data_IF_389552829208
#
_entry.id   IF_389552829208
#
_cell.length_a   1.000
_cell.length_b   1.000
_cell.length_c   1.000
_cell.angle_alpha   90.00
_cell.angle_beta   90.00
_cell.angle_gamma   90.00
#
_symmetry.space_group_name_H-M   'P 1'
#
loop_
_entity.id
_entity.type
_entity.pdbx_description
1 polymer ?
#
# COMPACT_ATOMS: atom_id res chain seq x y z
N UNK A 1 17.21 3.11 -0.41
CA UNK A 1 16.92 4.00 0.86
C UNK A 1 16.35 2.43 1.51
N UNK A 2 16.90 2.03 2.71
CA UNK A 2 16.02 1.20 3.31
C UNK A 2 15.70 1.72 4.27
N UNK A 3 14.46 1.97 4.74
CA UNK A 3 13.76 2.60 5.91
C UNK A 3 13.42 1.27 6.93
N UNK A 4 13.99 2.10 8.21
CA UNK A 4 14.05 1.09 9.10
C UNK A 4 13.03 0.77 9.48
N UNK A 5 11.63 1.15 9.20
CA UNK A 5 10.04 0.61 9.62
C UNK A 5 10.44 -0.97 8.51
N UNK A 6 11.25 -1.59 7.51
CA UNK A 6 10.49 -2.20 6.57
C UNK A 6 11.60 -3.38 7.50
N UNK A 7 12.78 -3.18 7.63
CA UNK A 7 13.68 -3.79 8.66
C UNK A 7 13.22 -4.48 9.90
N UNK A 8 11.90 -4.00 10.38
CA UNK A 8 11.49 -4.11 11.65
C UNK A 8 10.42 -4.95 11.47
N UNK A 9 9.58 -4.78 10.24
CA UNK A 9 8.45 -5.80 9.54
C UNK A 9 9.12 -7.20 9.23
N UNK A 10 10.73 -7.00 8.36
CA UNK A 10 11.44 -8.24 8.20
C UNK A 10 11.64 -9.06 9.23
N UNK A 11 12.00 -8.05 10.74
CA UNK A 11 12.06 -9.11 11.97
C UNK A 11 11.27 -9.73 12.49
N UNK A 12 10.02 -8.85 12.18
CA UNK A 12 8.89 -9.91 12.98
C UNK A 12 8.55 -10.67 12.36
N UNK A 13 8.29 -10.75 10.71
CA UNK A 13 8.11 -11.70 10.00
C UNK A 13 9.23 -12.77 9.87
N UNK A 14 10.30 -13.08 10.03
CA UNK A 14 11.81 -13.52 10.14
C UNK A 14 11.67 -14.99 10.78
N UNK A 15 10.51 -14.96 11.98
CA UNK A 15 10.05 -15.95 12.88
C UNK A 15 9.38 -17.33 11.96
N UNK A 16 8.66 -16.70 10.51
CA UNK A 16 8.06 -18.18 10.02
C UNK A 16 9.07 -19.52 9.14
N UNK A 17 8.70 -19.99 9.36
CA UNK A 17 9.23 -21.46 8.55
C UNK A 17 9.65 -20.76 7.28
N UNK A 18 8.29 -20.20 6.48
CA UNK A 18 8.38 -19.82 4.41
C UNK A 18 9.29 -18.60 4.37
N UNK A 19 9.48 -17.97 5.82
CA UNK A 19 10.45 -16.71 5.87
C UNK A 19 11.32 -16.54 4.30
N UNK A 20 11.14 -15.55 3.32
CA UNK A 20 12.37 -15.24 2.60
C UNK A 20 12.37 -14.04 2.22
N UNK A 21 13.42 -13.99 2.40
CA UNK A 21 14.13 -12.69 2.27
C UNK A 21 13.76 -11.85 1.14
N UNK A 22 14.19 -12.25 -0.16
CA UNK A 22 14.06 -12.17 -1.25
C UNK A 22 13.24 -10.68 -1.60
N UNK A 23 12.04 -11.95 -1.22
CA UNK A 23 10.52 -10.75 -1.20
C UNK A 23 10.51 -9.19 -0.75
N UNK A 24 11.52 -9.29 0.37
CA UNK A 24 11.11 -7.75 0.46
C UNK A 24 11.88 -6.81 0.22
N UNK A 25 12.36 -7.48 -0.78
CA UNK A 25 13.47 -6.44 -1.91
C UNK A 25 12.62 -5.55 -3.01
N UNK A 26 11.70 -6.12 -2.87
CA UNK A 26 10.79 -5.23 -3.56
C UNK A 26 9.64 -4.59 -3.29
N UNK A 27 9.87 -4.81 -2.01
CA UNK A 27 8.75 -3.44 -0.78
C UNK A 27 9.86 -2.35 -0.77
N UNK A 28 8.52 -1.10 -0.62
CA UNK A 28 8.82 0.12 -0.56
C UNK A 28 7.87 0.62 0.54
N UNK A 29 8.74 1.54 1.07
CA UNK A 29 8.12 2.57 1.92
C UNK A 29 7.27 4.06 1.47
N UNK A 30 5.90 3.65 1.65
CA UNK A 30 5.50 4.97 1.25
C UNK A 30 4.64 5.81 2.43
N UNK A 31 4.80 6.97 2.29
CA UNK A 31 3.94 8.18 2.97
C UNK A 31 3.43 9.01 2.00
N UNK A 32 1.94 8.77 1.94
CA UNK A 32 1.35 9.83 1.55
C UNK A 32 0.87 10.71 2.06
N UNK A 33 0.69 12.03 2.52
CA UNK A 33 0.48 13.19 3.07
C UNK A 33 -0.73 13.29 2.54
N UNK A 34 -1.67 13.59 3.14
CA UNK A 34 -3.23 14.21 2.84
C UNK A 34 -3.21 15.47 3.36
N UNK A 35 -4.22 16.38 3.59
CA UNK A 35 -4.46 17.59 4.31
C UNK A 35 -4.37 17.85 5.77
N UNK A 36 -5.59 16.46 6.16
CA UNK A 36 -5.27 16.06 7.62
C UNK A 36 -4.64 14.85 8.15
N UNK A 37 -4.35 14.34 7.26
CA UNK A 37 -3.98 12.76 7.56
C UNK A 37 -2.71 12.44 7.49
N UNK A 38 -1.82 11.49 7.49
CA UNK A 38 -1.05 11.05 6.81
C UNK A 38 -1.31 9.49 6.49
N UNK A 39 -1.24 8.92 5.63
CA UNK A 39 -1.17 7.32 5.28
C UNK A 39 0.08 6.70 4.86
N UNK A 40 0.63 5.68 5.96
CA UNK A 40 1.95 5.36 5.52
C UNK A 40 1.75 3.88 5.22
N UNK A 41 2.00 2.92 4.27
CA UNK A 41 2.31 1.49 4.28
C UNK A 41 3.49 1.33 3.56
N UNK A 42 3.69 -0.16 3.02
CA UNK A 42 4.99 -1.07 2.82
C UNK A 42 4.08 -1.74 1.67
N UNK A 43 4.25 -1.35 0.31
CA UNK A 43 3.49 -2.12 -0.75
C UNK A 43 4.80 -2.17 -1.96
N UNK A 44 4.74 -3.13 -2.78
CA UNK A 44 5.84 -3.09 -4.12
C UNK A 44 5.62 -2.07 -4.97
N UNK A 45 4.50 -1.59 -4.99
CA UNK A 45 3.88 -0.02 -5.99
C UNK A 45 2.94 0.36 -5.68
N UNK A 46 2.16 1.52 -6.71
CA UNK A 46 1.39 2.23 -6.04
C UNK A 46 1.24 2.81 -7.56
N UNK A 47 -0.40 3.06 -7.88
CA UNK A 47 -0.83 3.86 -9.26
C UNK A 47 -1.57 4.58 -8.54
N UNK A 48 -1.93 6.19 -9.18
CA UNK A 48 -2.82 7.41 -8.93
C UNK A 48 -3.19 7.38 -10.29
N UNK A 49 -4.86 7.55 -9.94
CA UNK A 49 -5.90 7.71 -11.39
C UNK A 49 -6.54 9.16 -10.71
N UNK A 50 -6.85 9.98 -11.01
CA UNK A 50 -7.77 11.03 -11.08
C UNK A 50 -8.82 10.95 -12.11
N UNK A 51 -10.09 10.79 -11.52
CA UNK A 51 -11.51 11.08 -11.94
C UNK A 51 -12.32 12.46 -12.16
N UNK A 52 -12.67 12.94 -12.89
CA UNK A 52 -13.75 14.13 -13.49
C UNK A 52 -15.11 13.25 -13.35
N UNK A 53 -15.75 12.71 -12.54
CA UNK A 53 -16.84 12.02 -12.54
C UNK A 53 -17.74 13.30 -11.36
N UNK A 54 -19.09 13.04 -11.45
CA UNK A 54 -20.12 13.45 -10.78
C UNK A 54 -20.02 12.47 -9.61
N UNK A 55 -20.47 13.06 -8.43
CA UNK A 55 -20.03 12.10 -7.10
C UNK A 55 -21.17 10.94 -7.34
N UNK A 56 -22.40 11.04 -7.88
CA UNK A 56 -23.09 9.74 -8.06
C UNK A 56 -22.30 8.57 -9.19
N UNK A 57 -21.35 8.81 -9.99
CA UNK A 57 -20.84 8.10 -10.85
C UNK A 57 -19.20 7.34 -10.12
N UNK A 58 -18.91 8.60 -9.51
CA UNK A 58 -17.83 8.30 -8.52
C UNK A 58 -18.00 7.07 -7.47
N UNK A 59 -19.94 7.34 -6.74
CA UNK A 59 -19.94 6.20 -6.15
C UNK A 59 -19.97 4.67 -6.53
N UNK A 60 -20.30 4.76 -7.25
CA UNK A 60 -21.04 3.50 -8.43
C UNK A 60 -19.67 3.04 -8.97
N UNK A 61 -18.06 3.96 -9.11
CA UNK A 61 -16.98 2.92 -10.06
C UNK A 61 -16.47 3.02 -8.49
N UNK A 62 -16.36 3.50 -7.05
CA UNK A 62 -15.57 2.66 -6.14
C UNK A 62 -16.64 1.53 -5.28
N UNK A 63 -17.83 1.35 -5.72
CA UNK A 63 -18.36 0.12 -5.34
C UNK A 63 -18.24 -0.95 -6.42
N UNK A 64 -18.08 -0.89 -7.92
CA UNK A 64 -17.96 -2.10 -8.44
C UNK A 64 -16.43 -2.13 -8.04
N UNK A 65 -15.28 -1.62 -8.08
CA UNK A 65 -14.15 -2.15 -7.25
C UNK A 65 -14.07 -2.74 -6.11
N UNK A 66 -14.69 -2.22 -5.12
CA UNK A 66 -14.55 -3.23 -3.56
C UNK A 66 -15.28 -4.46 -3.94
N UNK A 67 -16.22 -4.32 -4.91
CA UNK A 67 -17.31 -5.59 -5.26
C UNK A 67 -16.00 -7.15 -6.14
N UNK A 68 -15.29 -6.55 -7.04
CA UNK A 68 -14.64 -6.91 -8.22
C UNK A 68 -13.28 -7.50 -7.34
N UNK A 69 -12.93 -7.67 -6.10
CA UNK A 69 -12.00 -8.29 -5.45
C UNK A 69 -12.59 -9.33 -4.72
#
# INVERSE_FOLDING_TARGET
MHSPWIKELQAINSVHDRYNPAYWHELHHYILGFHDSTFECVARGFSVEKLELSFSEALTKATNRILEY
#
